data_IF_623672917593
#
_entry.id   IF_623672917593
#
_cell.length_a   1.000
_cell.length_b   1.000
_cell.length_c   1.000
_cell.angle_alpha   90.00
_cell.angle_beta   90.00
_cell.angle_gamma   90.00
#
_symmetry.space_group_name_H-M   'P 1'
#
loop_
_entity.id
_entity.type
_entity.pdbx_description
1 polymer ?
#
# COMPACT_ATOMS: atom_id res chain seq x y z
N UNK A 1 3.00 5.95 -11.77
CA UNK A 1 2.38 6.61 -10.88
C UNK A 1 3.37 7.46 -10.06
N UNK A 2 2.94 9.08 -9.58
CA UNK A 2 3.43 9.95 -9.21
C UNK A 2 4.01 8.82 -7.61
N UNK A 3 3.31 8.54 -7.13
CA UNK A 3 4.17 7.85 -5.95
C UNK A 3 5.28 7.18 -6.16
N UNK A 4 5.87 6.92 -7.02
CA UNK A 4 7.38 6.51 -7.20
C UNK A 4 7.84 7.11 -8.03
N UNK A 5 7.24 8.47 -7.92
CA UNK A 5 8.81 9.77 -8.42
C UNK A 5 9.46 9.29 -6.88
N UNK A 6 10.79 9.77 -7.62
CA UNK A 6 12.19 9.91 -7.11
C UNK A 6 12.72 8.70 -6.57
N UNK A 7 12.31 7.90 -6.48
CA UNK A 7 12.52 6.23 -6.23
C UNK A 7 13.85 5.57 -6.63
N UNK A 8 14.97 5.66 -6.22
CA UNK A 8 16.06 5.10 -6.81
C UNK A 8 16.26 3.79 -7.56
N UNK A 9 15.06 3.22 -7.86
CA UNK A 9 14.53 1.96 -8.51
C UNK A 9 13.45 2.16 -9.36
N UNK A 10 13.27 1.33 -10.71
CA UNK A 10 12.11 1.57 -11.09
C UNK A 10 11.05 0.37 -11.16
N UNK A 11 9.90 0.10 -10.57
CA UNK A 11 8.94 -0.28 -10.36
C UNK A 11 7.88 -0.57 -11.99
N UNK A 12 7.32 -1.80 -11.61
CA UNK A 12 6.72 -2.26 -12.95
C UNK A 12 5.21 -2.14 -11.81
N UNK A 13 3.66 -1.88 -12.33
CA UNK A 13 2.91 -2.33 -11.45
C UNK A 13 1.50 -2.03 -12.29
N UNK A 14 0.51 -2.72 -11.97
CA UNK A 14 -0.68 -2.62 -12.16
C UNK A 14 -2.00 -2.52 -10.77
N UNK A 15 -2.50 -1.30 -11.16
CA UNK A 15 -3.73 -0.93 -10.42
C UNK A 15 -5.12 -2.00 -10.91
N UNK A 16 -6.07 -2.40 -9.64
CA UNK A 16 -7.10 -2.92 -10.00
C UNK A 16 -8.03 -2.06 -8.92
N UNK A 17 -9.55 -2.38 -9.13
CA UNK A 17 -10.71 -2.27 -8.20
C UNK A 17 -11.29 -2.90 -8.39
N UNK A 18 -11.78 -3.94 -7.11
CA UNK A 18 -12.88 -4.98 -7.18
C UNK A 18 -13.64 -4.64 -6.46
N UNK A 19 -15.11 -4.67 -7.08
CA UNK A 19 -16.33 -4.27 -7.30
C UNK A 19 -17.01 -5.07 -5.68
N UNK A 20 -17.23 -4.14 -4.63
CA UNK A 20 -18.39 -4.98 -3.36
C UNK A 20 -19.38 -4.53 -3.16
N UNK A 21 -20.15 -4.22 -4.11
CA UNK A 21 -21.61 -4.03 -4.90
C UNK A 21 -21.76 -3.85 -5.97
N UNK A 22 -23.31 -4.33 -6.71
CA UNK A 22 -23.46 -4.08 -7.41
C UNK A 22 -24.21 -2.42 -8.04
N UNK A 23 -23.61 -1.66 -9.27
CA UNK A 23 -24.32 -0.56 -9.70
C UNK A 23 -24.83 -0.67 -10.47
N UNK A 24 -26.20 -0.06 -10.53
CA UNK A 24 -27.14 0.12 -11.76
C UNK A 24 -26.51 0.76 -13.06
N UNK A 25 -26.66 0.15 -14.27
CA UNK A 25 -26.10 0.61 -15.43
C UNK A 25 -26.42 2.19 -15.38
N UNK A 26 -27.29 2.69 -15.21
CA UNK A 26 -27.36 3.64 -15.37
C UNK A 26 -26.50 4.73 -14.17
N UNK A 27 -26.49 4.26 -13.07
CA UNK A 27 -25.43 4.75 -11.65
C UNK A 27 -24.07 5.39 -12.07
N UNK A 28 -23.56 6.06 -11.58
CA UNK A 28 -21.69 6.27 -11.48
C UNK A 28 -21.63 5.72 -10.14
N UNK A 29 -20.33 5.44 -9.81
CA UNK A 29 -19.74 4.83 -8.78
C UNK A 29 -19.46 6.55 -8.14
N UNK A 30 -20.19 6.39 -6.98
CA UNK A 30 -19.47 7.66 -6.63
C UNK A 30 -18.86 7.17 -4.71
N UNK A 31 -17.60 6.68 -4.82
CA UNK A 31 -17.02 6.36 -2.76
C UNK A 31 -18.13 6.94 -1.95
N UNK A 32 -17.83 8.55 -2.21
CA UNK A 32 -18.23 8.80 -0.97
C UNK A 32 -19.55 8.91 -0.54
N UNK A 33 -20.80 8.49 -1.28
CA UNK A 33 -22.38 8.30 -1.27
C UNK A 33 -22.10 6.85 -0.47
N UNK A 34 -21.03 5.95 -0.82
CA UNK A 34 -21.59 4.73 0.06
C UNK A 34 -20.78 4.61 1.41
N UNK A 35 -21.50 3.83 2.02
CA UNK A 35 -21.12 2.97 3.51
C UNK A 35 -19.88 2.76 3.27
N UNK A 36 -18.99 2.68 4.59
CA UNK A 36 -16.84 1.86 4.22
C UNK A 36 -17.20 0.49 3.65
N UNK A 37 -18.46 -0.38 4.12
CA UNK A 37 -18.52 -1.61 3.86
C UNK A 37 -18.91 -1.98 2.14
N UNK A 38 -19.39 -0.77 1.38
CA UNK A 38 -19.85 -0.75 0.39
C UNK A 38 -18.92 0.02 -0.86
N UNK A 39 -17.90 -0.02 -0.55
CA UNK A 39 -16.73 0.82 -1.28
C UNK A 39 -15.90 -0.16 -1.85
N UNK A 40 -15.76 -0.40 -2.96
CA UNK A 40 -15.19 -0.64 -3.66
C UNK A 40 -13.59 -1.48 -2.89
N UNK A 41 -12.66 -2.82 -3.27
CA UNK A 41 -11.71 -2.73 -2.81
C UNK A 41 -10.47 -2.38 -3.77
N UNK A 42 -9.45 -2.01 -3.20
CA UNK A 42 -8.00 -0.96 -4.10
C UNK A 42 -7.22 -2.20 -4.06
N UNK A 43 -6.71 -2.53 -5.49
CA UNK A 43 -5.82 -3.72 -5.57
C UNK A 43 -4.52 -2.97 -6.61
N UNK A 44 -3.23 -3.39 -5.59
CA UNK A 44 -2.34 -3.63 -6.63
C UNK A 44 -1.37 -4.52 -6.55
N UNK A 45 -0.95 -4.79 -7.97
CA UNK A 45 0.04 -5.66 -8.27
C UNK A 45 1.36 -5.07 -8.75
N UNK A 46 2.78 -5.47 -7.87
CA UNK A 46 3.84 -4.78 -8.64
C UNK A 46 4.94 -5.82 -8.37
N UNK A 47 6.06 -5.26 -9.18
CA UNK A 47 7.55 -6.09 -8.84
C UNK A 47 8.46 -4.60 -9.14
N UNK A 48 9.59 -5.04 -8.75
CA UNK A 48 10.95 -4.16 -8.52
C UNK A 48 12.45 -4.89 -8.00
N UNK A 49 13.25 -4.31 -8.85
CA UNK A 49 13.23 -3.40 -9.82
C UNK A 49 12.40 -3.75 -11.18
N UNK A 50 12.23 -3.10 -11.90
CA UNK A 50 11.36 -3.44 -13.24
C UNK A 50 12.13 -4.37 -14.54
N UNK A 51 13.69 -3.87 -14.56
CA UNK A 51 14.77 -4.53 -15.28
C UNK A 51 14.87 -6.51 -14.65
N UNK A 52 15.37 -5.83 -13.27
CA UNK A 52 15.54 -7.55 -12.91
C UNK A 52 15.03 -7.58 -11.44
N UNK A 53 13.79 -8.56 -11.53
CA UNK A 53 12.75 -8.17 -10.42
C UNK A 53 13.71 -9.21 -9.17
N UNK A 54 13.35 -8.03 -8.05
CA UNK A 54 14.03 -8.74 -6.64
C UNK A 54 12.65 -9.08 -6.00
N UNK A 55 11.82 -8.49 -5.66
CA UNK A 55 10.71 -8.46 -5.12
C UNK A 55 9.53 -8.11 -5.83
N UNK A 56 8.27 -8.93 -5.87
CA UNK A 56 6.81 -8.96 -6.13
C UNK A 56 5.87 -8.68 -4.94
N UNK A 57 4.77 -8.10 -5.09
CA UNK A 57 3.73 -8.08 -4.18
C UNK A 57 2.25 -8.22 -4.41
N UNK A 58 1.39 -7.96 -4.17
CA UNK A 58 0.37 -7.97 -4.09
C UNK A 58 -0.71 -7.43 -3.25
N UNK A 59 -0.77 -5.97 -3.04
CA UNK A 59 -1.88 -5.84 -1.92
C UNK A 59 -3.61 -5.94 -2.08
N UNK A 60 -4.22 -5.75 -1.61
CA UNK A 60 -5.92 -5.73 -1.19
C UNK A 60 -6.13 -4.71 -0.02
N UNK A 61 -6.90 -3.44 -0.32
CA UNK A 61 -7.19 -2.74 0.72
C UNK A 61 -8.69 -2.81 0.50
N UNK A 62 -9.34 -3.43 2.02
CA UNK A 62 -10.91 -3.57 1.98
C UNK A 62 -11.99 -2.27 2.28
N UNK A 63 -12.69 -2.22 1.15
CA UNK A 63 -13.24 -1.06 0.95
C UNK A 63 -12.69 0.51 1.20
N UNK A 64 -12.03 0.42 0.27
CA UNK A 64 -10.87 1.44 0.54
C UNK A 64 -11.03 2.57 -0.83
N UNK A 65 -11.97 2.04 -2.11
CA UNK A 65 -11.94 3.02 -3.26
C UNK A 65 -10.72 2.57 -4.15
N UNK A 66 -10.04 3.69 -5.09
CA UNK A 66 -9.61 3.21 -6.45
C UNK A 66 -8.32 2.81 -5.52
N UNK A 67 -7.63 1.58 -6.48
CA UNK A 67 -6.45 1.06 -5.67
C UNK A 67 -4.96 1.89 -6.41
N UNK A 68 -4.95 2.77 -7.03
CA UNK A 68 -3.90 3.66 -7.21
C UNK A 68 -3.93 4.31 -5.63
N UNK A 69 -4.95 5.18 -5.34
CA UNK A 69 -4.87 5.66 -4.75
C UNK A 69 -4.09 5.55 -2.95
N UNK A 70 -5.22 4.04 -2.87
CA UNK A 70 -4.75 3.78 -1.34
C UNK A 70 -4.19 2.25 -1.65
N UNK A 71 -3.65 1.55 -2.35
CA UNK A 71 -2.76 0.66 -2.80
C UNK A 71 -1.34 0.86 -2.89
N UNK A 72 -1.68 1.72 -4.14
CA UNK A 72 0.12 1.95 -4.01
C UNK A 72 1.20 2.69 -3.38
N UNK A 73 0.40 3.53 -2.79
CA UNK A 73 1.51 4.25 -1.47
C UNK A 73 1.74 3.21 -0.24
N UNK A 74 1.37 2.08 -0.49
CA UNK A 74 1.96 1.23 0.63
C UNK A 74 3.00 0.13 -0.22
N UNK A 75 2.88 -0.22 -1.57
CA UNK A 75 3.89 -0.61 -2.25
C UNK A 75 5.12 0.17 -1.95
N UNK A 76 5.25 1.66 -2.50
CA UNK A 76 5.98 2.56 -2.25
C UNK A 76 7.10 2.29 -0.85
N UNK A 77 6.35 2.12 0.13
CA UNK A 77 6.91 1.83 1.60
C UNK A 77 7.56 0.35 1.70
N UNK A 78 7.23 -0.37 1.27
CA UNK A 78 7.38 -1.82 1.40
C UNK A 78 9.07 -2.15 0.52
N UNK A 79 8.73 -1.46 -0.89
CA UNK A 79 9.70 -1.82 -1.52
C UNK A 79 10.72 -0.33 -1.03
N UNK A 80 10.51 0.65 -0.78
CA UNK A 80 12.06 1.45 0.02
C UNK A 80 12.73 0.80 1.15
N UNK A 81 11.71 0.00 1.92
CA UNK A 81 12.29 -0.90 2.85
C UNK A 81 13.11 -1.98 2.09
N UNK A 82 12.87 -2.49 1.48
CA UNK A 82 13.53 -3.88 0.87
C UNK A 82 14.20 -3.99 0.33
N UNK A 83 14.14 -2.94 -0.78
CA UNK A 83 15.39 -2.45 -2.20
C UNK A 83 16.53 -1.26 -1.35
N UNK A 84 16.01 -0.28 -0.60
CA UNK A 84 16.80 0.13 -0.64
C UNK A 84 17.01 0.38 1.10
N UNK A 85 16.55 -0.14 1.87
CA UNK A 85 16.23 -0.03 3.31
C UNK A 85 15.75 1.09 3.89
N UNK A 86 14.88 1.61 3.83
CA UNK A 86 14.35 2.87 3.96
C UNK A 86 13.62 2.60 5.34
N UNK A 87 13.35 2.93 6.41
CA UNK A 87 12.02 3.12 6.80
C UNK A 87 11.41 4.72 7.05
N UNK A 88 9.81 4.23 6.90
CA UNK A 88 9.49 6.03 7.16
C UNK A 88 9.37 6.60 8.16
N UNK A 89 9.62 8.15 8.14
CA UNK A 89 9.38 9.06 9.07
C UNK A 89 8.91 8.89 9.99
N UNK A 90 8.51 9.62 11.17
CA UNK A 90 7.56 9.21 11.97
C UNK A 90 5.94 10.68 12.21
N UNK A 91 6.65 11.14 11.14
CA UNK A 91 5.68 12.09 10.38
C UNK A 91 5.01 11.65 9.09
N UNK A 92 5.94 10.30 8.45
CA UNK A 92 5.02 9.67 7.27
C UNK A 92 4.14 8.38 7.96
N UNK A 93 4.06 8.11 9.05
CA UNK A 93 3.97 6.96 9.74
C UNK A 93 2.29 7.95 10.39
N UNK A 94 2.54 9.02 10.72
CA UNK A 94 1.23 9.80 11.44
C UNK A 94 0.35 10.20 10.56
N UNK A 95 1.16 10.84 9.16
CA UNK A 95 0.27 10.91 7.82
C UNK A 95 -0.35 9.86 6.92
N UNK A 96 0.36 8.37 6.81
CA UNK A 96 -0.26 7.25 6.68
C UNK A 96 -1.52 6.91 7.43
N UNK A 97 -1.69 6.95 8.92
CA UNK A 97 -2.63 6.87 9.74
C UNK A 97 -3.62 7.12 9.80
N UNK A 98 -3.59 8.86 9.39
CA UNK A 98 -5.17 10.02 8.60
C UNK A 98 -5.41 9.59 7.47
N UNK A 99 -4.93 8.84 6.87
CA UNK A 99 -4.95 8.66 4.97
C UNK A 99 -4.41 9.61 4.51
N UNK A 100 -3.57 10.39 4.70
CA UNK A 100 -3.21 11.47 4.04
C UNK A 100 -1.65 11.67 3.02
N UNK A 101 -0.95 10.63 3.04
CA UNK A 101 -0.03 10.37 3.18
C UNK A 101 0.00 9.71 1.88
N UNK A 102 0.47 9.63 0.60
CA UNK A 102 0.34 9.83 -0.53
C UNK A 102 2.35 9.02 -1.03
N UNK A 103 2.72 10.27 -1.17
CA UNK A 103 4.15 10.09 -1.18
C UNK A 103 5.06 9.93 0.40
N UNK A 104 6.04 9.28 0.24
CA UNK A 104 6.57 9.47 1.44
C UNK A 104 7.19 10.65 2.23
N UNK A 105 7.04 11.34 3.23
CA UNK A 105 7.58 12.70 3.72
C UNK A 105 8.31 12.71 4.45
N UNK A 106 9.07 13.59 4.81
CA UNK A 106 10.32 13.86 6.48
C UNK A 106 11.34 12.72 5.86
N UNK A 107 12.36 12.73 6.88
CA UNK A 107 13.60 12.33 6.82
C UNK A 107 13.36 11.15 7.41
N UNK A 108 13.93 10.06 6.11
CA UNK A 108 13.84 8.80 6.13
C UNK A 108 14.55 8.12 7.19
N UNK A 109 14.26 6.87 7.54
CA UNK A 109 15.47 6.23 8.75
C UNK A 109 15.94 5.55 8.22
N UNK A 110 17.23 4.43 9.04
CA UNK A 110 17.14 3.32 8.19
C UNK A 110 16.83 2.44 9.15
N UNK A 111 16.35 1.14 8.03
CA UNK A 111 16.01 -0.40 9.06
C UNK A 111 16.83 -0.83 10.04
N UNK A 112 18.23 -0.64 9.72
CA UNK A 112 19.11 -1.27 10.86
C UNK A 112 18.93 -0.49 12.14
N UNK A 113 18.27 0.58 12.31
CA UNK A 113 18.38 1.47 13.56
C UNK A 113 16.82 1.06 13.72
N UNK A 114 16.08 1.04 13.59
CA UNK A 114 14.55 0.66 14.00
C UNK A 114 14.41 -0.78 14.50
N UNK A 115 14.01 -0.91 16.10
CA UNK A 115 13.60 -2.46 16.68
C UNK A 115 12.58 -2.56 16.72
N UNK A 116 12.13 -3.47 15.50
CA UNK A 116 10.80 -4.17 15.20
C UNK A 116 10.36 -4.88 16.61
N UNK A 117 8.92 -4.75 16.78
CA UNK A 117 8.49 -5.87 17.59
C UNK A 117 8.28 -6.97 17.40
N UNK A 118 8.66 -8.17 18.27
CA UNK A 118 8.97 -9.05 17.63
C UNK A 118 6.69 -9.38 17.53
N UNK A 119 7.03 -10.35 16.36
CA UNK A 119 5.63 -10.53 15.43
C UNK A 119 5.16 -11.58 16.58
N UNK A 120 4.36 -10.73 17.53
CA UNK A 120 4.11 -11.94 18.22
C UNK A 120 2.56 -12.89 17.51
N UNK A 121 1.78 -11.81 16.54
CA UNK A 121 0.64 -12.27 16.58
C UNK A 121 0.63 -13.03 15.03
N UNK A 122 1.67 -13.15 14.39
CA UNK A 122 1.76 -14.57 13.39
C UNK A 122 2.82 -16.03 13.97
N UNK A 123 2.99 -15.64 15.24
CA UNK A 123 3.37 -17.38 15.77
C UNK A 123 2.03 -17.73 16.33
N UNK A 124 1.16 -16.93 16.70
CA UNK A 124 -0.13 -17.29 18.13
C UNK A 124 -0.78 -18.05 16.72
N UNK A 125 -0.90 -17.24 15.75
CA UNK A 125 -1.86 -17.57 14.70
C UNK A 125 -1.88 -18.89 14.51
N UNK A 126 -0.52 -19.13 13.82
CA UNK A 126 0.00 -20.70 13.42
C UNK A 126 -0.27 -21.68 14.41
N UNK A 127 -0.32 -21.28 15.73
CA UNK A 127 0.04 -22.24 16.85
C UNK A 127 -1.70 -22.83 16.94
N UNK A 128 -2.62 -22.30 16.59
CA UNK A 128 -3.92 -22.38 16.68
C UNK A 128 -4.48 -23.31 15.75
N UNK A 129 -3.88 -23.45 14.49
CA UNK A 129 -4.34 -24.58 14.03
C UNK A 129 -3.40 -26.04 13.72
#
# INVERSE_FOLDING_TARGET
ARVFAGTPYQSAGKTGTAQAVTIGQKDKYNASKLDEHQRDHALYMAFAPAENPQIALAIVVENAGFGAAQAAPIARRIFDYWLVGDYPSVQDIEASQKGQASTPIGVKRRKEDIQLAPSEGVVGGVKSR
#
